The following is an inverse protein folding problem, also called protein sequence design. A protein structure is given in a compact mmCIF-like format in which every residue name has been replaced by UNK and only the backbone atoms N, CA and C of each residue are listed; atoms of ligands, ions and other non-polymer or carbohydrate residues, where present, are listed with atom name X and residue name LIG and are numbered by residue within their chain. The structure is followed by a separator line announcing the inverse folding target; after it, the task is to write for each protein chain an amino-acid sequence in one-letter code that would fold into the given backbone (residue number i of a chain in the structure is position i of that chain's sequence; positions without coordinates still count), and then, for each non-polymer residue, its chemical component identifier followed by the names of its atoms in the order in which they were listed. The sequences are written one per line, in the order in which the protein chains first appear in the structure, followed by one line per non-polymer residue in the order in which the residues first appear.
data_IF_693707510546
#
_entry.id   IF_693707510546
#
_cell.length_a   1.000
_cell.length_b   1.000
_cell.length_c   1.000
_cell.angle_alpha   90.00
_cell.angle_beta   90.00
_cell.angle_gamma   90.00
#
_symmetry.space_group_name_H-M   'P 1'
#
loop_
_entity.id
_entity.type
_entity.pdbx_description
1 polymer ?
#
# COMPACT_ATOMS: atom_id res chain seq x y z
N UNK A 1 0.03 14.30 -24.72
CA UNK A 1 0.39 13.83 -23.38
C UNK A 1 2.05 15.15 -23.31
N UNK A 2 1.91 15.56 -22.01
CA UNK A 2 2.88 16.24 -21.52
C UNK A 2 3.96 15.37 -20.74
N UNK A 3 5.16 15.59 -20.71
CA UNK A 3 6.44 15.16 -20.56
C UNK A 3 5.61 14.96 -18.65
N UNK A 4 5.36 16.02 -18.28
CA UNK A 4 4.73 15.59 -16.51
C UNK A 4 3.78 14.61 -16.57
N UNK A 5 2.99 14.23 -17.88
CA UNK A 5 1.84 13.24 -17.29
C UNK A 5 2.56 11.99 -17.14
N UNK A 6 3.67 11.58 -18.22
CA UNK A 6 4.44 10.62 -18.24
C UNK A 6 5.31 10.36 -17.19
N UNK A 7 5.35 11.26 -16.61
CA UNK A 7 6.88 11.09 -15.21
C UNK A 7 5.41 11.05 -14.04
N UNK A 8 4.21 11.21 -14.28
CA UNK A 8 3.33 11.21 -12.88
C UNK A 8 2.87 9.69 -13.18
N UNK A 9 2.68 8.89 -14.46
CA UNK A 9 2.31 7.57 -14.62
C UNK A 9 3.13 7.01 -14.07
N UNK A 10 4.30 7.21 -13.92
CA UNK A 10 5.63 6.21 -14.13
C UNK A 10 5.99 5.80 -12.23
N UNK A 11 6.10 7.44 -11.53
CA UNK A 11 6.10 7.26 -10.28
C UNK A 11 5.13 6.96 -9.31
N UNK A 12 3.54 6.98 -9.98
CA UNK A 12 2.43 6.36 -9.15
C UNK A 12 2.54 4.62 -10.07
N UNK A 13 2.92 4.10 -10.92
CA UNK A 13 2.72 2.99 -11.07
C UNK A 13 4.03 2.08 -10.16
N UNK A 14 5.02 3.04 -9.78
CA UNK A 14 6.20 2.37 -9.24
C UNK A 14 6.09 2.54 -7.79
N UNK A 15 4.57 3.20 -6.96
CA UNK A 15 4.31 3.55 -5.80
C UNK A 15 3.32 2.56 -5.46
N UNK A 16 2.53 2.63 -6.37
CA UNK A 16 1.40 1.28 -6.29
C UNK A 16 1.89 0.02 -6.54
N UNK A 17 2.67 -0.41 -7.24
CA UNK A 17 3.24 -1.62 -7.02
C UNK A 17 4.28 -2.01 -6.18
N UNK A 18 4.97 -1.20 -5.81
CA UNK A 18 5.97 -1.41 -4.58
C UNK A 18 5.61 -0.90 -2.73
N UNK A 19 5.28 0.09 -3.45
CA UNK A 19 4.82 1.08 -1.67
C UNK A 19 4.07 -0.11 -0.70
N UNK A 20 2.62 0.06 -1.13
CA UNK A 20 1.68 -0.43 0.03
C UNK A 20 2.39 -1.98 0.50
N UNK A 21 2.19 -2.74 -0.45
CA UNK A 21 2.78 -4.26 -0.57
C UNK A 21 4.21 -4.81 0.13
N UNK A 22 5.05 -3.45 0.51
CA UNK A 22 6.34 -3.57 1.18
C UNK A 22 5.97 -3.20 2.36
N UNK A 23 5.17 -2.60 2.98
CA UNK A 23 5.05 -1.56 4.45
C UNK A 23 3.98 -2.82 4.77
N UNK A 24 3.62 -3.60 4.03
CA UNK A 24 2.42 -4.73 5.00
C UNK A 24 3.49 -6.45 5.04
N UNK A 25 4.60 -6.39 4.34
CA UNK A 25 5.50 -6.98 4.04
C UNK A 25 6.65 -6.72 5.78
N UNK A 26 6.71 -5.49 5.87
CA UNK A 26 7.52 -4.94 6.91
C UNK A 26 6.52 -5.32 8.33
N UNK A 27 5.69 -5.10 8.43
CA UNK A 27 4.64 -5.53 9.36
C UNK A 27 4.60 -6.88 9.48
N UNK A 28 4.12 -7.87 8.81
CA UNK A 28 4.12 -8.89 8.92
C UNK A 28 5.18 -9.80 9.12
N UNK A 29 6.15 -9.27 8.20
CA UNK A 29 7.14 -10.53 8.47
C UNK A 29 8.56 -10.31 9.23
N UNK A 30 9.08 -10.71 10.06
CA UNK A 30 9.98 -10.17 10.82
C UNK A 30 11.49 -9.86 10.21
N UNK A 31 11.80 -11.44 9.93
CA UNK A 31 12.83 -12.12 9.36
C UNK A 31 12.77 -12.75 7.94
N UNK A 32 13.07 -11.81 6.93
CA UNK A 32 13.19 -12.20 5.52
C UNK A 32 14.58 -10.97 4.67
N UNK A 33 15.28 -12.03 4.28
CA UNK A 33 16.25 -11.38 3.10
C UNK A 33 15.63 -10.33 2.59
N UNK A 34 16.58 -9.25 1.91
CA UNK A 34 16.21 -8.30 1.13
C UNK A 34 15.55 -8.32 -0.15
N UNK A 35 15.68 -9.23 -0.66
CA UNK A 35 15.25 -9.98 -2.36
C UNK A 35 13.87 -10.71 -1.76
N UNK A 36 13.91 -11.51 -0.78
CA UNK A 36 12.39 -12.07 -0.33
C UNK A 36 11.72 -10.82 -0.40
N UNK A 37 12.03 -9.99 0.96
CA UNK A 37 11.47 -8.69 0.99
C UNK A 37 10.37 -7.78 -0.21
N UNK A 38 11.11 -7.95 -1.50
CA UNK A 38 11.20 -7.15 -2.69
C UNK A 38 10.13 -7.82 -3.20
N UNK A 39 10.42 -9.29 -3.08
CA UNK A 39 9.45 -9.87 -4.07
C UNK A 39 8.06 -10.00 -3.72
N UNK A 40 7.99 -10.35 -2.60
CA UNK A 40 6.76 -10.41 -1.03
C UNK A 40 6.39 -9.05 -1.45
N UNK A 41 6.92 -8.18 -1.17
CA UNK A 41 6.54 -7.09 -1.25
C UNK A 41 5.67 -6.71 -2.45
N UNK A 42 6.00 -6.82 -3.91
CA UNK A 42 5.46 -6.56 -5.18
C UNK A 42 4.19 -8.12 -5.23
N UNK A 43 4.30 -8.96 -4.80
CA UNK A 43 3.17 -10.09 -4.90
C UNK A 43 2.03 -8.82 -3.91
N UNK A 44 2.36 -8.69 -2.50
CA UNK A 44 1.14 -8.00 -1.44
C UNK A 44 0.46 -6.72 -2.21
N UNK A 45 1.55 -5.93 -2.81
CA UNK A 45 1.35 -4.81 -3.44
C UNK A 45 -0.26 -5.00 -4.48
N UNK A 46 -0.01 -6.16 -5.52
CA UNK A 46 -0.72 -6.67 -6.46
C UNK A 46 -2.32 -7.57 -5.46
N UNK A 47 -1.65 -7.93 -4.91
CA UNK A 47 -2.86 -8.26 -3.78
C UNK A 47 -4.02 -7.48 -3.58
N UNK A 48 -3.16 -6.43 -2.81
CA UNK A 48 -3.54 -5.04 -2.05
C UNK A 48 -4.51 -4.41 -3.34
N UNK A 49 -4.04 -4.15 -4.89
CA UNK A 49 -4.80 -3.47 -6.14
C UNK A 49 -5.74 -4.18 -6.37
N UNK A 50 -5.85 -6.00 -6.90
CA UNK A 50 -7.16 -6.60 -6.50
C UNK A 50 -8.05 -6.59 -5.24
N UNK A 51 -7.81 -6.48 -3.94
CA UNK A 51 -8.66 -6.19 -3.06
C UNK A 51 -9.22 -4.61 -3.10
N UNK A 52 -8.46 -4.20 -3.47
CA UNK A 52 -8.97 -2.33 -3.63
C UNK A 52 -9.92 -2.05 -4.64
N UNK A 53 -9.57 -3.22 -5.78
CA UNK A 53 -10.62 -2.89 -7.20
C UNK A 53 -11.70 -3.61 -6.86
N UNK A 54 -11.93 -4.56 -6.16
CA UNK A 54 -13.04 -5.41 -5.55
C UNK A 54 -14.01 -4.79 -4.48
N UNK A 55 -13.08 -3.94 -3.81
CA UNK A 55 -13.79 -3.07 -2.33
C UNK A 55 -14.75 -2.13 -3.52
N UNK A 56 -13.98 -1.11 -4.43
CA UNK A 56 -14.58 0.01 -4.95
C UNK A 56 -16.01 -0.50 -5.71
N UNK A 57 -15.91 -2.04 -6.41
CA UNK A 57 -16.90 -2.03 -7.86
C UNK A 57 -17.46 -3.22 -7.50
N UNK A 58 -17.41 -4.30 -6.44
CA UNK A 58 -17.76 -5.53 -6.49
C UNK A 58 -19.25 -5.56 -6.87
N UNK A 59 -19.91 -4.68 -6.05
CA UNK A 59 -21.44 -4.61 -6.15
C UNK A 59 -21.90 -3.24 -6.46
N UNK A 60 -23.39 -3.13 -6.49
CA UNK A 60 -24.31 -1.66 -6.70
C UNK A 60 -24.00 -0.53 -5.12
N UNK A 61 -23.63 -1.51 -4.05
CA UNK A 61 -23.86 -0.97 -3.14
C UNK A 61 -22.81 -0.76 -2.87
N UNK A 62 -21.46 -1.00 -3.30
CA UNK A 62 -20.11 -0.83 -2.73
C UNK A 62 -19.89 0.15 -3.75
N UNK A 63 -20.54 0.28 -5.20
CA UNK A 63 -20.12 1.24 -6.07
C UNK A 63 -20.69 2.80 -5.51
N UNK A 64 -21.81 2.70 -4.80
CA UNK A 64 -22.91 4.15 -4.70
C UNK A 64 -21.69 4.34 -3.32
N UNK A 65 -21.19 3.73 -2.39
CA UNK A 65 -20.70 3.62 -0.98
C UNK A 65 -19.26 4.60 -1.34
N UNK A 66 -18.32 4.39 -2.55
CA UNK A 66 -17.32 4.37 -2.75
C UNK A 66 -16.83 5.10 -3.74
N UNK A 67 -18.22 5.51 -4.27
CA UNK A 67 -18.21 6.22 -5.45
C UNK A 67 -17.40 5.43 -7.09
N UNK A 68 -17.07 4.28 -6.61
CA UNK A 68 -16.81 3.22 -8.03
C UNK A 68 -15.44 3.20 -7.87
N UNK A 69 -14.79 2.19 -9.43
CA UNK A 69 -14.08 2.33 -9.87
C UNK A 69 -13.18 3.10 -10.67
N UNK A 70 -13.11 4.64 -10.15
CA UNK A 70 -12.39 5.88 -10.74
C UNK A 70 -10.92 5.92 -10.58
N UNK A 71 -10.46 6.60 -11.72
CA UNK A 71 -8.85 7.14 -10.94
C UNK A 71 -8.55 7.77 -9.89
N UNK A 72 -9.73 8.36 -10.01
CA UNK A 72 -9.36 9.55 -8.83
C UNK A 72 -9.71 8.37 -7.36
N UNK A 73 -10.76 7.46 -7.06
CA UNK A 73 -10.79 7.52 -5.84
C UNK A 73 -9.63 6.15 -5.74
N UNK A 74 -9.56 5.08 -7.04
CA UNK A 74 -8.10 4.06 -6.51
C UNK A 74 -7.02 4.74 -6.29
N UNK A 75 -6.67 6.14 -6.38
CA UNK A 75 -5.39 6.76 -6.29
C UNK A 75 -5.94 7.49 -4.85
N UNK A 76 -6.76 8.23 -4.77
CA UNK A 76 -7.24 8.31 -3.31
C UNK A 76 -7.35 7.27 -1.83
N UNK A 77 -7.86 6.32 -2.52
CA UNK A 77 -7.84 4.72 -1.46
C UNK A 77 -6.27 4.28 -1.35
N UNK A 78 -5.97 4.21 -2.28
CA UNK A 78 -4.07 3.53 -2.63
C UNK A 78 -2.99 4.43 -1.01
N UNK A 79 -3.72 5.99 -1.06
CA UNK A 79 -2.57 6.81 -0.47
C UNK A 79 -3.23 6.38 0.91
N UNK A 80 -4.84 6.38 1.15
CA UNK A 80 -4.87 6.07 2.29
C UNK A 80 -4.63 4.95 2.56
N UNK A 81 -4.43 3.61 2.01
CA UNK A 81 -3.93 2.52 3.00
C UNK A 81 -2.59 2.87 3.16
N UNK A 82 -1.91 3.24 2.06
CA UNK A 82 -0.59 3.64 1.95
C UNK A 82 -0.22 4.23 3.63
N UNK A 83 -0.41 5.16 3.96
CA UNK A 83 -0.63 6.14 5.01
C UNK A 83 -1.00 5.46 6.38
N UNK A 84 -1.85 4.80 6.32
CA UNK A 84 -2.17 3.49 7.62
C UNK A 84 -1.10 2.66 7.81
N UNK A 85 -0.70 2.24 6.74
CA UNK A 85 0.11 1.21 7.23
C UNK A 85 1.31 1.59 7.30
N UNK A 86 1.84 2.68 6.72
CA UNK A 86 3.17 3.76 7.08
C UNK A 86 3.19 3.72 8.52
N UNK A 87 1.91 4.69 9.05
CA UNK A 87 1.83 4.56 10.28
C UNK A 87 1.77 3.57 11.33
N UNK A 88 1.19 2.88 11.05
CA UNK A 88 1.23 0.95 11.60
C UNK A 88 2.60 0.96 12.13
N UNK A 89 3.89 0.74 10.49
CA UNK A 89 5.28 0.90 10.78
C UNK A 89 5.95 1.14 11.49
N UNK A 90 5.67 2.60 11.67
CA UNK A 90 6.26 3.56 12.90
C UNK A 90 5.81 3.28 13.77
N UNK A 91 4.43 3.06 14.04
CA UNK A 91 4.01 2.82 15.81
C UNK A 91 5.01 1.77 16.11
N UNK A 92 5.40 0.33 15.48
CA UNK A 92 5.78 -0.44 15.37
C UNK A 92 7.30 -0.36 16.10
N UNK A 93 7.46 0.30 14.89
CA UNK A 93 9.09 0.97 15.29
C UNK A 93 9.47 1.57 16.54
N UNK A 94 8.64 2.64 16.86
CA UNK A 94 8.65 3.68 18.26
C UNK A 94 8.82 2.05 19.55
N UNK A 95 7.28 1.31 19.33
CA UNK A 95 6.82 -0.05 20.92
C UNK A 95 8.31 -0.61 20.58
N UNK A 96 9.27 -0.95 19.63
CA UNK A 96 10.30 -1.96 19.94
C UNK A 96 11.30 -0.98 20.45
N UNK A 97 11.36 0.15 20.09
CA UNK A 97 12.70 1.04 21.15
C UNK A 97 12.37 1.24 22.40
N UNK A 98 11.07 1.54 22.88
CA UNK A 98 10.48 1.79 24.26
C UNK A 98 10.88 0.26 25.08
N UNK A 99 10.47 -0.73 24.48
CA UNK A 99 10.65 -2.06 25.09
C UNK A 99 12.52 -2.43 25.42
N UNK A 100 12.58 -2.30 24.73
CA UNK A 100 14.66 -2.09 24.67
C UNK A 100 15.37 -1.30 25.91
N UNK A 101 14.86 0.21 26.29
CA UNK A 101 15.36 1.31 27.15
C UNK A 101 14.30 0.85 28.35
N UNK A 102 14.03 -0.67 28.71
CA UNK A 102 13.30 -0.91 29.76
C UNK A 102 13.88 -2.23 30.74
N UNK A 103 14.82 -2.88 29.74
CA UNK A 103 15.64 -3.87 30.05
C UNK A 103 17.00 -3.11 30.39
#
# INVERSE_FOLDING_TARGET
MSILSIAQAFIGTLFALFVPGYLVTELVFKEMDLKEKIATGIAMSIGIDILLGIFLGYSKSQKELTGGITAYNAWFYMLVITAVLGTAVLLKKLSSRVGHKRK
#
